data_IF_489660969377
#
_entry.id   IF_489660969377
#
_cell.length_a   1.000
_cell.length_b   1.000
_cell.length_c   1.000
_cell.angle_alpha   90.00
_cell.angle_beta   90.00
_cell.angle_gamma   90.00
#
_symmetry.space_group_name_H-M   'P 1'
#
loop_
_entity.id
_entity.type
_entity.pdbx_description
1 polymer ?
#
# COMPACT_ATOMS: atom_id res chain seq x y z
N UNK A 1 10.52 -5.54 17.69
CA UNK A 1 8.58 -5.40 17.73
C UNK A 1 8.31 -6.18 17.20
N UNK A 2 7.25 -6.85 18.25
CA UNK A 2 6.01 -8.33 17.58
C UNK A 2 5.42 -7.57 16.63
N UNK A 3 4.89 -8.16 16.15
CA UNK A 3 3.93 -8.23 15.19
C UNK A 3 2.38 -8.98 15.09
N UNK A 4 1.36 -8.75 15.82
CA UNK A 4 -0.14 -9.50 15.99
C UNK A 4 -0.52 -9.31 14.60
N UNK A 5 -1.90 -10.19 14.77
CA UNK A 5 -3.05 -10.30 13.53
C UNK A 5 -4.19 -9.02 13.80
N UNK A 6 -4.91 -8.22 13.41
CA UNK A 6 -5.60 -7.36 13.34
C UNK A 6 -6.84 -8.08 13.80
N UNK A 7 -7.65 -7.13 14.78
CA UNK A 7 -8.66 -7.73 15.21
C UNK A 7 -8.65 -8.91 16.12
N UNK A 8 -7.02 -9.31 16.89
CA UNK A 8 -7.07 -10.15 17.98
C UNK A 8 -7.04 -9.95 19.13
N UNK A 9 -6.95 -9.64 20.21
CA UNK A 9 -6.55 -9.83 21.59
C UNK A 9 -4.96 -9.79 21.73
N UNK A 10 -4.27 -9.06 22.18
CA UNK A 10 -3.03 -8.95 22.62
C UNK A 10 -2.36 -8.65 23.88
N UNK A 11 -1.56 -9.70 24.56
CA UNK A 11 -1.21 -9.93 25.44
C UNK A 11 0.60 -8.99 25.70
N UNK A 12 0.25 -8.06 26.36
CA UNK A 12 1.61 -7.30 26.40
C UNK A 12 1.98 -7.46 27.94
N UNK A 13 3.60 -8.25 27.88
CA UNK A 13 4.13 -8.04 28.97
C UNK A 13 5.09 -7.31 28.98
N UNK A 14 5.50 -6.29 29.95
CA UNK A 14 6.17 -5.12 30.21
C UNK A 14 6.94 -5.63 31.45
N UNK A 15 8.02 -5.88 31.19
CA UNK A 15 9.09 -5.79 32.60
C UNK A 15 9.16 -4.54 32.95
N UNK A 16 9.29 -4.72 34.85
CA UNK A 16 8.76 -3.40 35.51
C UNK A 16 10.81 -3.06 35.98
N UNK A 17 11.61 -2.53 34.68
CA UNK A 17 12.92 -2.20 35.15
C UNK A 17 13.10 -0.89 35.13
N UNK A 18 13.99 -0.43 35.53
CA UNK A 18 14.78 0.61 35.31
C UNK A 18 15.90 0.65 34.13
N UNK A 19 16.47 1.74 33.55
CA UNK A 19 17.40 1.87 32.28
C UNK A 19 18.43 1.06 32.95
N UNK A 20 19.05 0.76 33.90
CA UNK A 20 20.23 -0.35 34.04
C UNK A 20 19.72 -1.89 34.71
N UNK A 21 18.92 -1.91 34.47
CA UNK A 21 17.83 -3.58 34.47
C UNK A 21 17.84 -3.42 35.93
N UNK A 22 17.50 -2.85 36.74
CA UNK A 22 17.32 -2.57 38.36
C UNK A 22 15.66 -3.04 38.04
N UNK A 23 15.00 -3.81 39.43
CA UNK A 23 13.74 -3.70 39.76
C UNK A 23 13.18 -2.79 40.11
N UNK A 24 11.72 -2.38 39.83
CA UNK A 24 11.28 -1.18 40.40
C UNK A 24 10.09 -1.63 40.99
N UNK A 25 10.61 -1.20 42.58
CA UNK A 25 9.10 -1.33 43.69
C UNK A 25 8.03 -0.36 43.26
N UNK A 26 7.35 -1.25 42.16
CA UNK A 26 6.36 -1.04 41.62
C UNK A 26 5.11 -1.23 42.93
N UNK A 27 4.44 0.45 43.33
CA UNK A 27 3.20 -0.04 44.28
C UNK A 27 1.62 0.07 43.49
N UNK A 28 1.65 0.98 42.15
CA UNK A 28 0.13 1.55 41.42
C UNK A 28 0.93 1.39 39.77
N UNK A 29 0.02 0.95 39.05
CA UNK A 29 0.09 0.83 38.06
C UNK A 29 -1.20 1.82 37.05
N UNK A 30 -0.67 2.88 36.29
CA UNK A 30 -1.86 3.23 35.28
C UNK A 30 -0.95 2.94 33.91
N UNK A 31 -2.11 2.67 32.73
CA UNK A 31 -1.46 2.47 31.12
C UNK A 31 -2.66 3.48 30.47
N UNK A 32 -1.90 3.51 29.37
CA UNK A 32 -2.13 4.08 28.11
C UNK A 32 -2.08 3.33 26.77
N UNK A 33 -2.69 2.93 26.30
CA UNK A 33 -2.61 3.21 24.70
C UNK A 33 -2.88 4.12 23.77
N UNK A 34 -2.00 4.43 22.81
CA UNK A 34 -1.82 5.08 22.18
C UNK A 34 -1.16 4.62 20.48
N UNK A 35 -1.78 5.11 19.39
CA UNK A 35 -1.23 4.62 18.36
C UNK A 35 -0.51 5.84 17.54
N UNK A 36 0.40 5.03 16.29
CA UNK A 36 1.14 5.73 15.75
C UNK A 36 1.24 7.50 15.63
N UNK A 37 -0.74 7.93 15.48
CA UNK A 37 -0.55 9.02 15.48
C UNK A 37 -0.68 9.92 16.77
N UNK A 38 -0.51 9.34 17.47
CA UNK A 38 -0.46 10.25 19.30
C UNK A 38 -1.96 9.95 19.34
N UNK A 39 -3.27 9.40 18.72
CA UNK A 39 -4.71 9.28 19.56
C UNK A 39 -4.36 7.97 20.47
N UNK A 40 -5.04 8.47 21.62
CA UNK A 40 -5.25 8.16 22.58
C UNK A 40 -6.86 6.95 22.11
N UNK A 41 -6.41 5.73 21.95
CA UNK A 41 -7.16 4.25 22.00
C UNK A 41 -7.76 3.96 23.48
N UNK A 42 -7.00 4.16 24.27
CA UNK A 42 -7.19 3.84 25.93
C UNK A 42 -6.75 5.28 26.71
N UNK A 43 -7.48 5.64 27.04
CA UNK A 43 -7.36 6.68 28.03
C UNK A 43 -6.35 6.40 29.68
N UNK A 44 -5.76 7.09 29.85
CA UNK A 44 -4.92 6.40 31.37
C UNK A 44 -6.06 5.96 32.09
N UNK A 45 -5.71 4.23 32.37
CA UNK A 45 -6.76 4.19 33.12
C UNK A 45 -5.77 3.56 34.00
N UNK A 46 -6.21 3.13 35.81
CA UNK A 46 -5.38 2.06 36.66
C UNK A 46 -5.85 1.16 36.33
N UNK A 47 -4.84 -0.19 36.30
CA UNK A 47 -4.68 -1.47 35.92
C UNK A 47 -4.86 -1.95 37.46
N UNK A 48 -6.40 -2.31 37.70
CA UNK A 48 -6.21 -2.89 38.51
C UNK A 48 -6.41 -4.89 38.92
N UNK A 49 -5.78 -5.04 37.72
CA UNK A 49 -5.43 -6.83 37.90
C UNK A 49 -3.76 -6.66 38.31
N UNK A 50 -3.20 -5.12 38.57
CA UNK A 50 -1.33 -5.17 38.80
C UNK A 50 -1.20 -5.57 40.51
N UNK A 51 -0.50 -6.75 40.57
CA UNK A 51 -0.12 -6.68 42.21
C UNK A 51 1.17 -6.15 42.32
N UNK A 52 0.98 -5.65 43.35
CA UNK A 52 2.72 -5.04 44.25
C UNK A 52 3.55 -6.01 44.37
N UNK A 53 4.36 -5.43 43.68
CA UNK A 53 5.91 -6.70 43.80
C UNK A 53 6.12 -7.58 42.96
N UNK A 54 5.63 -7.33 42.11
CA UNK A 54 5.45 -8.43 40.71
C UNK A 54 6.83 -7.78 39.72
N UNK A 55 7.42 -8.69 39.39
CA UNK A 55 8.57 -8.08 38.35
C UNK A 55 7.67 -7.44 36.87
N UNK A 56 7.21 -7.74 36.51
CA UNK A 56 6.10 -6.97 35.18
C UNK A 56 5.03 -6.86 35.19
N UNK A 57 4.23 -6.22 34.35
CA UNK A 57 2.96 -6.00 34.15
C UNK A 57 2.28 -6.08 33.13
N UNK A 58 1.14 -6.98 33.03
CA UNK A 58 0.47 -7.91 31.78
C UNK A 58 -0.55 -6.75 31.60
N UNK A 59 -0.90 -5.96 30.30
CA UNK A 59 -1.98 -5.88 29.88
C UNK A 59 -2.26 -6.59 28.86
N UNK A 60 -3.57 -6.78 28.77
CA UNK A 60 -4.57 -7.17 27.03
C UNK A 60 -4.76 -6.12 26.84
N UNK A 61 -4.88 -6.15 25.44
CA UNK A 61 -5.13 -4.54 24.23
C UNK A 61 -6.16 -5.54 23.90
N UNK A 62 -7.40 -5.26 23.98
CA UNK A 62 -8.70 -5.88 23.55
C UNK A 62 -8.63 -6.33 21.83
N UNK A 63 -9.56 -6.65 21.38
CA UNK A 63 -9.20 -6.72 19.95
C UNK A 63 -10.61 -5.76 19.02
N UNK A 64 -11.15 -5.06 19.73
CA UNK A 64 -11.68 -3.78 19.13
C UNK A 64 -10.62 -2.96 18.99
N UNK A 65 -9.71 -2.94 19.82
CA UNK A 65 -8.55 -1.57 19.36
C UNK A 65 -7.12 -2.29 18.61
N UNK A 66 -7.08 -3.35 18.38
CA UNK A 66 -6.32 -3.68 17.24
C UNK A 66 -6.65 -4.10 16.17
N UNK A 67 -8.10 -3.05 15.51
CA UNK A 67 -8.49 -2.86 14.53
C UNK A 67 -7.46 -1.55 13.55
N UNK A 68 -6.96 -2.67 12.34
CA UNK A 68 -6.45 -1.46 11.29
C UNK A 68 -7.27 -0.16 10.48
N UNK A 69 -7.21 1.18 10.84
CA UNK A 69 -7.51 2.36 9.98
C UNK A 69 -8.24 1.54 8.62
N UNK A 70 -9.32 2.15 8.11
CA UNK A 70 -9.55 1.92 6.50
C UNK A 70 -8.66 2.31 6.14
N UNK A 71 -7.80 1.51 4.46
CA UNK A 71 -6.44 1.76 3.68
C UNK A 71 -5.56 1.45 4.25
N UNK A 72 -5.19 1.26 5.70
CA UNK A 72 -3.87 0.72 6.34
C UNK A 72 -4.21 -0.54 6.44
N UNK A 73 -2.84 -1.33 5.77
CA UNK A 73 -2.35 -2.74 6.47
C UNK A 73 -1.33 -3.07 7.39
N UNK A 74 -0.95 -1.82 7.78
CA UNK A 74 -0.67 -2.10 9.47
C UNK A 74 -0.41 -0.73 10.32
N UNK A 75 -0.12 -1.13 11.06
CA UNK A 75 -0.76 0.36 12.22
C UNK A 75 0.29 -0.13 13.90
N UNK A 76 0.92 0.78 14.46
CA UNK A 76 1.71 0.74 15.68
C UNK A 76 0.68 0.32 16.73
N UNK A 77 1.13 0.45 18.12
CA UNK A 77 0.47 0.23 19.24
C UNK A 77 1.64 0.46 19.88
N UNK A 78 1.12 1.96 20.70
CA UNK A 78 2.37 2.16 21.91
C UNK A 78 1.73 1.64 23.02
N UNK A 79 2.03 1.00 24.23
CA UNK A 79 1.62 0.53 25.53
C UNK A 79 2.47 1.73 26.20
N UNK A 80 1.91 2.19 27.21
CA UNK A 80 2.67 2.99 27.82
C UNK A 80 1.88 2.69 29.73
N UNK A 81 2.78 2.82 30.38
CA UNK A 81 2.95 2.17 31.50
C UNK A 81 3.42 3.07 32.68
N UNK A 82 2.32 3.93 33.55
CA UNK A 82 2.93 5.24 34.72
C UNK A 82 2.97 4.24 35.82
N UNK A 83 4.01 3.68 36.08
CA UNK A 83 4.37 3.11 37.47
C UNK A 83 4.61 3.90 38.58
N UNK A 84 4.02 3.73 40.07
CA UNK A 84 4.19 4.83 40.88
C UNK A 84 5.12 3.64 42.14
N UNK A 85 6.42 4.51 41.80
CA UNK A 85 6.96 4.21 42.88
C UNK A 85 7.86 5.18 43.97
N UNK A 86 7.61 5.13 45.06
CA UNK A 86 7.37 5.70 46.51
C UNK A 86 6.98 7.10 45.87
N UNK A 87 6.91 7.96 45.73
CA UNK A 87 6.51 9.35 45.53
C UNK A 87 6.70 9.45 44.47
N UNK A 88 7.68 9.09 43.42
CA UNK A 88 7.93 9.38 42.17
C UNK A 88 6.95 8.55 40.83
N UNK A 89 6.13 8.53 39.91
CA UNK A 89 6.03 8.60 38.63
C UNK A 89 7.31 7.78 37.85
N UNK A 90 7.65 6.30 37.66
CA UNK A 90 8.40 6.55 36.24
C UNK A 90 7.26 5.79 34.99
N UNK A 91 7.82 6.39 33.68
CA UNK A 91 7.39 5.76 32.39
C UNK A 91 8.11 4.83 31.93
N UNK A 92 7.53 3.62 31.78
CA UNK A 92 8.01 2.30 31.13
C UNK A 92 7.13 1.94 29.88
N UNK A 93 7.27 1.59 28.60
CA UNK A 93 7.00 1.29 27.31
C UNK A 93 7.01 0.35 26.56
N UNK A 94 6.49 -0.50 25.35
CA UNK A 94 6.57 -0.95 24.95
C UNK A 94 5.73 -1.43 23.47
N UNK A 95 6.45 -1.47 22.02
CA UNK A 95 5.89 -1.28 20.89
C UNK A 95 5.59 -2.48 20.42
N UNK A 96 3.75 -2.55 19.67
CA UNK A 96 3.84 -3.44 19.06
C UNK A 96 3.13 -3.48 17.53
N UNK A 97 3.42 -3.88 16.43
CA UNK A 97 2.60 -4.25 15.31
C UNK A 97 1.34 -4.83 15.21
N UNK A 98 0.14 -4.04 14.94
CA UNK A 98 -1.17 -4.83 14.22
C UNK A 98 -0.87 -4.86 12.89
N UNK A 99 -0.81 -6.03 12.44
CA UNK A 99 -0.91 -6.24 10.66
C UNK A 99 -2.03 -6.74 9.87
N UNK A 100 -2.82 -6.31 8.86
CA UNK A 100 -3.76 -7.15 8.28
C UNK A 100 -3.26 -8.79 7.57
N UNK A 101 -4.34 -9.63 7.73
CA UNK A 101 -4.11 -11.12 7.41
C UNK A 101 -3.44 -11.10 6.05
N UNK A 102 -3.81 -10.59 5.08
CA UNK A 102 -3.06 -10.46 3.88
C UNK A 102 -2.19 -8.33 3.62
N UNK A 103 -1.42 -8.54 3.58
CA UNK A 103 -0.50 -7.49 3.18
C UNK A 103 -1.24 -6.49 1.58
N UNK A 104 -1.76 -7.15 1.07
CA UNK A 104 -1.93 -7.04 -0.18
C UNK A 104 -3.51 -6.64 -0.19
N UNK A 105 -3.95 -5.78 -0.03
CA UNK A 105 -5.23 -5.25 0.07
C UNK A 105 -5.86 -4.51 -1.46
N UNK A 106 -6.65 -5.54 -2.28
CA UNK A 106 -7.15 -5.07 -3.66
C UNK A 106 -8.02 -3.88 -3.83
N UNK A 107 -7.52 -2.78 -4.24
CA UNK A 107 -7.95 -1.28 -4.48
C UNK A 107 -7.85 -0.49 -3.54
N UNK A 108 -6.70 -0.94 -2.79
CA UNK A 108 -6.59 -0.16 -1.62
C UNK A 108 -4.82 0.30 -1.71
N UNK A 109 -3.71 -0.90 -1.72
CA UNK A 109 -2.09 -1.01 -1.82
C UNK A 109 -1.83 -1.75 -3.46
N UNK A 110 -3.35 -2.31 -3.66
CA UNK A 110 -2.82 -3.13 -5.57
C UNK A 110 -3.62 -3.32 -5.72
N UNK A 111 -3.80 -3.89 -7.42
CA UNK A 111 -5.11 -4.27 -7.75
C UNK A 111 -5.23 -5.49 -8.10
N UNK A 112 -4.56 -6.14 -7.50
CA UNK A 112 -4.74 -7.29 -7.30
C UNK A 112 -3.52 -8.87 -5.84
N UNK A 113 -4.47 -10.10 -5.55
CA UNK A 113 -3.74 -10.43 -4.68
C UNK A 113 -2.54 -11.24 -4.90
N UNK A 114 -1.49 -11.40 -3.97
CA UNK A 114 -0.48 -12.01 -4.75
C UNK A 114 -0.50 -13.62 -4.92
N UNK A 115 -1.89 -14.26 -4.79
CA UNK A 115 -2.28 -15.34 -5.35
C UNK A 115 -2.80 -15.14 -6.60
N UNK A 116 -3.24 -14.04 -6.96
CA UNK A 116 -3.34 -13.52 -8.17
C UNK A 116 -2.57 -13.24 -9.40
N UNK A 117 -1.44 -12.27 -9.15
CA UNK A 117 -0.65 -11.92 -9.32
C UNK A 117 0.73 -13.05 -9.78
N UNK A 118 0.32 -14.68 -8.72
CA UNK A 118 0.85 -15.45 -9.81
C UNK A 118 0.05 -15.98 -10.86
N UNK A 119 -1.00 -16.10 -10.53
CA UNK A 119 -1.87 -16.43 -11.87
C UNK A 119 -1.31 -15.97 -12.35
N UNK A 120 -1.72 -14.27 -12.78
CA UNK A 120 -1.31 -13.34 -13.87
C UNK A 120 -0.20 -13.63 -14.37
N UNK A 121 0.56 -13.93 -13.69
CA UNK A 121 2.71 -13.94 -14.54
C UNK A 121 2.77 -15.44 -14.91
N UNK A 122 1.97 -16.36 -14.87
CA UNK A 122 1.98 -17.10 -16.02
C UNK A 122 1.38 -16.97 -17.44
N UNK A 123 0.98 -15.55 -17.35
CA UNK A 123 0.42 -15.47 -18.82
C UNK A 123 1.48 -14.30 -19.53
N UNK A 124 2.57 -13.99 -18.35
CA UNK A 124 2.85 -12.73 -18.74
C UNK A 124 4.50 -13.19 -19.61
N UNK A 125 5.30 -13.21 -20.09
CA UNK A 125 6.64 -13.61 -20.68
C UNK A 125 6.89 -12.78 -20.31
N UNK A 126 8.62 -13.02 -19.82
CA UNK A 126 10.13 -12.23 -19.83
C UNK A 126 9.29 -11.36 -18.23
N UNK A 127 9.96 -11.96 -17.12
CA UNK A 127 9.38 -11.79 -16.42
C UNK A 127 10.45 -12.18 -15.06
N UNK A 128 11.41 -12.17 -15.55
CA UNK A 128 12.89 -13.13 -14.53
C UNK A 128 12.86 -12.71 -13.18
N UNK A 129 13.23 -11.01 -12.90
CA UNK A 129 12.91 -10.74 -11.82
C UNK A 129 11.98 -10.64 -10.61
N UNK A 130 10.90 -10.73 -11.03
CA UNK A 130 9.68 -10.96 -10.44
C UNK A 130 10.11 -12.75 -9.96
N UNK A 131 10.40 -13.39 -11.15
CA UNK A 131 10.32 -15.50 -10.45
C UNK A 131 11.47 -15.58 -9.57
N UNK A 132 12.51 -14.82 -9.75
CA UNK A 132 13.77 -14.98 -8.71
C UNK A 132 13.24 -14.10 -7.48
N UNK A 133 12.81 -13.28 -7.51
CA UNK A 133 12.21 -12.37 -5.85
C UNK A 133 11.91 -13.79 -5.04
N UNK A 134 12.09 -13.50 -4.09
CA UNK A 134 10.98 -13.81 -2.68
C UNK A 134 9.41 -13.08 -2.66
N UNK A 135 8.71 -14.23 -1.70
CA UNK A 135 7.38 -13.27 -1.21
C UNK A 135 7.41 -11.98 -0.64
N UNK A 136 8.52 -11.65 -0.10
CA UNK A 136 8.30 -10.43 0.55
C UNK A 136 8.53 -9.16 -0.49
N UNK A 137 9.83 -9.16 -1.52
CA UNK A 137 10.07 -8.82 -2.42
C UNK A 137 8.87 -8.51 -3.41
N UNK A 138 8.10 -9.54 -3.52
CA UNK A 138 6.83 -9.29 -4.81
C UNK A 138 5.97 -8.80 -4.00
N UNK A 139 5.64 -8.77 -2.74
CA UNK A 139 4.76 -7.88 -2.33
C UNK A 139 4.86 -6.33 -2.22
N UNK A 140 6.57 -5.72 -1.91
CA UNK A 140 6.58 -4.94 -2.11
C UNK A 140 6.66 -3.84 -3.35
N UNK A 141 7.04 -4.77 -4.52
CA UNK A 141 7.01 -4.72 -5.99
C UNK A 141 5.70 -4.29 -6.58
N UNK A 142 4.68 -4.88 -6.25
CA UNK A 142 3.27 -4.97 -6.48
C UNK A 142 2.68 -3.31 -5.95
N UNK A 143 3.28 -3.41 -4.52
CA UNK A 143 2.48 -1.82 -3.85
C UNK A 143 3.39 -0.72 -4.68
N UNK A 144 4.68 -0.49 -4.92
CA UNK A 144 5.38 0.56 -5.52
C UNK A 144 4.84 0.40 -6.70
N UNK A 145 4.94 -0.63 -7.85
CA UNK A 145 4.05 -0.48 -9.22
C UNK A 145 3.12 0.13 -9.18
N UNK A 146 1.67 0.08 -8.19
CA UNK A 146 0.64 0.63 -8.13
C UNK A 146 0.80 1.86 -8.20
N UNK A 147 1.72 2.39 -7.05
CA UNK A 147 2.23 4.04 -6.96
C UNK A 147 2.43 4.82 -8.33
N UNK A 148 3.39 3.71 -9.21
CA UNK A 148 3.64 4.02 -10.68
C UNK A 148 2.21 4.28 -11.12
N UNK A 149 1.65 3.28 -11.70
CA UNK A 149 0.45 2.94 -12.43
C UNK A 149 -0.64 4.26 -12.07
N UNK A 150 -0.54 4.87 -10.87
CA UNK A 150 -1.76 5.50 -10.56
C UNK A 150 -1.52 7.35 -10.64
N UNK A 151 0.01 7.49 -11.25
CA UNK A 151 0.60 8.39 -11.63
C UNK A 151 0.46 9.24 -12.86
N UNK A 152 -0.28 7.70 -13.73
CA UNK A 152 -1.02 7.80 -14.89
C UNK A 152 -2.36 8.51 -15.24
N UNK A 153 -3.12 9.47 -15.89
CA UNK A 153 -4.41 9.44 -16.46
C UNK A 153 -5.12 9.25 -17.04
N UNK A 154 -6.28 8.41 -16.50
CA UNK A 154 -7.01 7.62 -17.39
C UNK A 154 -8.56 7.84 -17.82
N UNK A 155 -8.84 6.99 -19.06
CA UNK A 155 -10.08 7.74 -19.48
C UNK A 155 -10.63 6.23 -19.87
N UNK A 156 -11.95 6.28 -19.26
CA UNK A 156 -12.32 4.83 -20.02
C UNK A 156 -13.44 5.01 -21.21
N UNK A 157 -13.50 6.13 -21.50
CA UNK A 157 -14.16 6.68 -22.56
C UNK A 157 -13.58 6.02 -24.56
N UNK A 158 -12.03 5.85 -23.98
CA UNK A 158 -11.51 5.49 -24.94
C UNK A 158 -11.35 4.18 -25.56
N UNK A 159 -11.77 3.51 -24.57
CA UNK A 159 -10.58 2.07 -24.28
C UNK A 159 -11.69 1.24 -25.49
N UNK A 160 -12.94 1.65 -26.46
CA UNK A 160 -13.73 0.91 -26.91
C UNK A 160 -14.73 -0.02 -25.88
N UNK A 161 -14.46 0.23 -24.60
CA UNK A 161 -15.21 -0.57 -23.57
C UNK A 161 -16.24 -0.12 -23.28
N UNK A 162 -17.50 -0.37 -24.43
CA UNK A 162 -19.03 0.25 -23.66
C UNK A 162 -19.12 -0.73 -22.12
N UNK A 163 -18.93 0.36 -21.39
CA UNK A 163 -20.15 -0.17 -19.87
C UNK A 163 -21.15 -0.98 -20.77
N UNK A 164 -21.27 -2.04 -20.86
CA UNK A 164 -22.28 -3.03 -21.37
C UNK A 164 -22.71 -3.46 -22.64
N UNK A 165 -21.16 -3.26 -23.68
CA UNK A 165 -21.61 -3.93 -24.53
C UNK A 165 -21.42 -5.35 -25.06
N UNK A 166 -20.80 -6.25 -24.27
CA UNK A 166 -20.74 -7.73 -23.90
C UNK A 166 -21.63 -8.49 -23.05
N UNK A 167 -22.81 -7.51 -23.27
CA UNK A 167 -24.44 -8.47 -22.81
C UNK A 167 -25.23 -7.51 -23.42
N UNK A 168 -25.18 -7.77 -24.55
CA UNK A 168 -26.71 -7.86 -25.61
C UNK A 168 -27.56 -6.55 -25.68
N UNK A 169 -27.43 -5.79 -26.45
CA UNK A 169 -28.11 -5.24 -27.08
C UNK A 169 -27.23 -4.27 -28.42
N UNK A 170 -27.67 -4.18 -29.70
CA UNK A 170 -27.39 -3.06 -30.87
C UNK A 170 -28.09 -1.83 -29.79
N UNK A 171 -26.87 -0.72 -29.45
CA UNK A 171 -27.29 0.85 -29.26
C UNK A 171 -26.76 1.76 -30.52
N UNK A 172 -27.99 2.81 -30.66
CA UNK A 172 -27.60 3.50 -32.20
C UNK A 172 -26.36 4.37 -31.65
N UNK A 173 -26.39 4.52 -33.42
CA UNK A 173 -24.57 5.43 -33.32
C UNK A 173 -24.98 6.83 -32.56
N UNK A 174 -24.50 7.28 -31.55
CA UNK A 174 -24.73 8.95 -31.41
C UNK A 174 -25.52 8.99 -29.82
N UNK A 175 -25.21 7.85 -29.36
CA UNK A 175 -25.67 8.28 -27.42
C UNK A 175 -24.38 7.70 -26.73
N UNK A 176 -23.81 8.06 -26.26
CA UNK A 176 -22.44 8.08 -25.48
C UNK A 176 -22.90 7.86 -23.99
N UNK A 177 -23.61 7.11 -23.68
CA UNK A 177 -24.30 6.57 -22.22
C UNK A 177 -23.88 5.47 -21.55
N UNK A 178 -23.00 5.54 -20.76
CA UNK A 178 -22.35 4.15 -20.55
C UNK A 178 -23.51 3.46 -19.49
N UNK A 179 -24.55 2.53 -19.70
CA UNK A 179 -25.20 1.87 -18.85
C UNK A 179 -24.95 2.00 -17.74
N UNK A 180 -23.67 2.36 -16.90
CA UNK A 180 -23.54 2.27 -15.71
C UNK A 180 -23.33 3.51 -14.76
N UNK A 181 -23.34 4.53 -15.83
CA UNK A 181 -23.75 6.44 -15.35
C UNK A 181 -25.41 6.17 -14.78
N UNK A 182 -25.87 5.52 -14.95
CA UNK A 182 -27.62 6.10 -14.89
C UNK A 182 -27.81 4.55 -13.98
N UNK A 183 -27.17 3.56 -13.06
CA UNK A 183 -27.91 2.89 -12.30
C UNK A 183 -28.17 2.72 -11.34
N UNK A 184 -26.86 3.17 -10.32
CA UNK A 184 -26.75 3.00 -8.61
C UNK A 184 -26.02 4.09 -8.36
N UNK A 185 -26.16 5.24 -8.72
CA UNK A 185 -25.38 6.95 -8.11
C UNK A 185 -24.82 7.36 -9.09
N UNK A 186 -24.34 8.38 -9.41
CA UNK A 186 -23.56 8.73 -10.06
C UNK A 186 -21.88 8.60 -9.96
N UNK A 187 -21.54 7.52 -9.78
CA UNK A 187 -20.30 7.28 -9.98
C UNK A 187 -19.34 7.83 -11.62
N UNK A 188 -19.30 8.82 -11.66
CA UNK A 188 -17.69 9.42 -12.60
C UNK A 188 -16.43 9.21 -12.13
N UNK A 189 -15.79 8.32 -12.98
CA UNK A 189 -14.29 8.17 -12.76
C UNK A 189 -13.87 9.43 -13.35
N UNK A 190 -12.83 9.69 -12.60
CA UNK A 190 -12.46 10.94 -12.84
C UNK A 190 -10.51 10.74 -13.58
N UNK A 191 -10.43 9.94 -13.55
CA UNK A 191 -9.18 8.78 -14.17
C UNK A 191 -8.11 8.96 -13.33
N UNK A 192 -8.13 9.19 -11.80
CA UNK A 192 -7.52 9.02 -11.21
C UNK A 192 -7.96 7.54 -10.10
N UNK A 193 -7.04 6.68 -10.31
CA UNK A 193 -7.19 5.66 -9.23
C UNK A 193 -7.02 5.41 -8.24
N UNK A 194 -6.32 6.40 -7.40
CA UNK A 194 -5.53 6.26 -6.42
C UNK A 194 -6.97 7.33 -5.31
N UNK A 195 -7.93 7.87 -5.91
CA UNK A 195 -9.33 8.06 -5.52
C UNK A 195 -10.39 7.25 -5.10
N UNK A 196 -9.96 6.53 -5.22
CA UNK A 196 -11.26 4.75 -5.27
C UNK A 196 -11.08 4.18 -4.27
N UNK A 197 -12.22 4.32 -4.05
CA UNK A 197 -12.64 3.21 -2.73
C UNK A 197 -12.25 1.54 -3.27
N UNK A 198 -12.38 0.90 -2.32
CA UNK A 198 -12.22 -0.80 -3.12
C UNK A 198 -13.50 -1.05 -3.31
N UNK A 199 -15.08 -0.40 -3.21
CA UNK A 199 -16.47 -0.86 -3.91
C UNK A 199 -16.16 -0.17 -5.00
N UNK A 200 -15.72 0.87 -5.61
CA UNK A 200 -15.62 2.00 -7.01
C UNK A 200 -14.23 0.97 -7.50
N UNK A 201 -13.46 0.63 -7.31
CA UNK A 201 -12.59 -0.22 -7.99
C UNK A 201 -13.27 -1.56 -8.02
N UNK A 202 -13.99 -2.17 -7.68
CA UNK A 202 -14.34 -3.47 -7.77
C UNK A 202 -15.52 -3.12 -9.07
N UNK A 203 -16.34 -2.03 -9.08
CA UNK A 203 -16.87 -1.63 -10.73
C UNK A 203 -16.52 -1.29 -11.37
N UNK A 204 -15.13 -1.39 -11.23
CA UNK A 204 -14.59 -1.22 -13.13
C UNK A 204 -14.78 -2.31 -13.58
N UNK A 205 -14.39 -1.92 -15.14
CA UNK A 205 -14.86 -2.97 -16.06
C UNK A 205 -13.52 -4.11 -15.85
N UNK A 206 -13.61 -5.46 -16.27
CA UNK A 206 -12.93 -6.43 -16.33
C UNK A 206 -12.21 -6.09 -16.72
N UNK A 207 -12.15 -5.83 -17.82
CA UNK A 207 -10.82 -5.60 -19.19
C UNK A 207 -9.91 -5.14 -18.48
N UNK A 208 -10.27 -3.78 -17.73
CA UNK A 208 -9.72 -2.63 -17.62
C UNK A 208 -8.72 -3.03 -16.06
N UNK A 209 -9.51 -3.91 -15.17
CA UNK A 209 -8.80 -4.30 -14.61
C UNK A 209 -7.91 -5.45 -14.26
N UNK A 210 -8.32 -6.59 -15.59
CA UNK A 210 -7.51 -7.62 -16.12
C UNK A 210 -6.02 -6.79 -16.46
N UNK A 211 -6.06 -5.63 -17.30
CA UNK A 211 -4.81 -4.80 -18.04
C UNK A 211 -4.10 -4.74 -16.53
N UNK A 212 -4.75 -3.70 -15.56
CA UNK A 212 -3.95 -3.13 -13.92
C UNK A 212 -3.32 -4.20 -13.90
N UNK A 213 -3.80 -5.27 -14.03
CA UNK A 213 -3.08 -6.60 -12.95
C UNK A 213 -1.91 -6.81 -13.93
N UNK A 214 -2.10 -7.26 -14.85
CA UNK A 214 -0.87 -7.29 -16.26
C UNK A 214 0.40 -6.42 -16.00
N UNK A 215 -0.37 -5.07 -16.26
CA UNK A 215 0.48 -4.06 -15.52
C UNK A 215 0.97 -4.20 -14.64
N UNK A 216 0.91 -4.13 -13.18
CA UNK A 216 1.43 -4.07 -12.28
C UNK A 216 2.35 -5.43 -12.01
N UNK A 217 2.50 -6.32 -12.54
CA UNK A 217 3.41 -7.61 -12.58
C UNK A 217 4.06 -6.85 -13.58
N UNK A 218 4.37 -6.86 -14.70
CA UNK A 218 5.22 -6.52 -15.35
C UNK A 218 6.21 -4.95 -15.11
N UNK A 219 5.60 -4.20 -14.15
CA UNK A 219 6.14 -2.93 -13.59
C UNK A 219 6.82 -3.59 -12.29
N UNK A 220 6.38 -4.64 -11.47
CA UNK A 220 6.88 -5.22 -10.43
C UNK A 220 8.44 -5.83 -10.82
N UNK A 221 8.26 -6.69 -11.88
CA UNK A 221 9.48 -6.98 -12.60
C UNK A 221 10.73 -5.91 -12.96
N UNK A 222 10.36 -5.01 -13.58
CA UNK A 222 11.19 -4.33 -13.79
C UNK A 222 11.46 -3.13 -12.61
N UNK A 223 11.22 -2.86 -11.63
CA UNK A 223 11.15 -2.54 -9.89
C UNK A 223 12.97 -3.39 -9.72
N UNK A 224 11.95 -4.63 -9.72
CA UNK A 224 13.09 -6.00 -9.12
C UNK A 224 14.41 -5.95 -9.75
N UNK A 225 14.02 -5.61 -10.99
CA UNK A 225 15.45 -5.68 -11.86
C UNK A 225 16.50 -5.02 -11.64
N UNK A 226 16.34 -3.62 -10.85
CA UNK A 226 16.88 -2.24 -11.13
C UNK A 226 18.11 -2.62 -11.96
N UNK A 227 17.53 -1.66 -12.99
CA UNK A 227 18.24 -1.33 -14.34
C UNK A 227 19.14 -0.27 -13.52
N UNK A 228 21.03 -0.30 -13.75
CA UNK A 228 21.57 0.30 -13.38
C UNK A 228 21.52 1.05 -14.69
N UNK A 229 21.54 1.33 -15.90
CA UNK A 229 21.74 2.08 -16.96
C UNK A 229 20.47 2.97 -17.41
N UNK A 230 19.44 2.07 -16.74
CA UNK A 230 18.53 2.94 -16.93
C UNK A 230 18.48 3.79 -15.64
N UNK A 231 18.90 3.66 -14.39
CA UNK A 231 18.99 4.73 -13.73
C UNK A 231 20.23 5.61 -14.11
N UNK A 232 21.18 5.42 -14.61
CA UNK A 232 22.24 6.20 -15.16
C UNK A 232 21.78 7.06 -15.99
N UNK A 233 20.83 6.66 -16.85
CA UNK A 233 20.19 7.67 -17.82
C UNK A 233 19.33 8.41 -17.80
N UNK A 234 18.67 8.15 -16.26
CA UNK A 234 17.17 9.28 -15.17
C UNK A 234 18.34 10.28 -14.75
N UNK A 235 19.29 9.68 -14.18
CA UNK A 235 20.46 10.65 -13.19
C UNK A 235 21.41 11.21 -14.85
N UNK A 236 21.19 11.42 -15.85
CA UNK A 236 21.64 12.32 -16.78
C UNK A 236 23.15 12.13 -17.50
N UNK A 237 23.54 10.66 -17.34
CA UNK A 237 24.93 10.12 -17.44
C UNK A 237 24.56 10.29 -18.72
N UNK A 238 25.67 11.42 -19.77
CA UNK A 238 25.36 10.93 -21.18
C UNK A 238 26.67 10.04 -21.66
N UNK A 239 27.96 9.98 -20.86
CA UNK A 239 28.94 9.13 -20.91
C UNK A 239 29.58 8.83 -19.97
N UNK A 240 29.75 7.29 -19.93
CA UNK A 240 30.17 6.38 -18.79
C UNK A 240 31.41 6.01 -19.23
N UNK A 241 32.41 6.06 -18.84
CA UNK A 241 33.77 5.68 -18.43
C UNK A 241 34.42 4.41 -17.86
N UNK A 242 33.86 3.16 -18.28
CA UNK A 242 34.23 1.86 -17.50
C UNK A 242 35.96 1.15 -17.67
N UNK A 243 36.95 2.06 -17.13
CA UNK A 243 38.07 1.43 -17.64
C UNK A 243 37.93 2.35 -18.65
N UNK A 244 39.06 1.52 -19.77
CA UNK A 244 39.26 1.93 -21.17
C UNK A 244 37.87 2.16 -22.24
N UNK A 245 36.99 1.67 -21.90
CA UNK A 245 35.68 1.73 -22.38
C UNK A 245 34.94 3.02 -21.82
N UNK A 246 34.35 3.89 -23.29
CA UNK A 246 33.67 4.73 -23.01
C UNK A 246 32.28 4.35 -23.99
N UNK A 247 30.98 4.32 -23.34
CA UNK A 247 30.28 4.47 -23.87
C UNK A 247 29.10 5.95 -24.13
N UNK A 248 28.64 6.16 -25.32
CA UNK A 248 27.81 7.47 -25.27
C UNK A 248 26.49 6.95 -25.46
N UNK A 249 25.73 7.21 -24.84
CA UNK A 249 24.33 7.87 -24.96
C UNK A 249 23.71 8.49 -25.85
N UNK A 250 22.54 8.62 -26.32
CA UNK A 250 21.89 9.75 -27.03
C UNK A 250 21.27 11.07 -26.18
N UNK A 251 21.56 12.28 -26.72
CA UNK A 251 22.03 13.51 -25.91
C UNK A 251 20.75 13.83 -25.74
N UNK A 252 19.01 13.47 -26.15
CA UNK A 252 18.02 13.45 -26.10
C UNK A 252 17.62 13.51 -24.88
N UNK A 253 16.98 13.99 -23.57
CA UNK A 253 16.31 13.45 -22.52
C UNK A 253 15.38 12.42 -22.98
N UNK A 254 15.19 11.39 -22.80
CA UNK A 254 14.07 10.59 -22.84
C UNK A 254 12.83 11.08 -22.37
N UNK A 255 11.66 10.62 -23.07
CA UNK A 255 9.98 11.10 -22.74
C UNK A 255 10.29 10.46 -20.97
N UNK A 256 10.54 10.80 -19.78
CA UNK A 256 10.14 9.96 -18.29
C UNK A 256 9.12 9.22 -18.44
N UNK A 257 8.41 8.27 -18.51
CA UNK A 257 6.75 8.18 -17.70
C UNK A 257 7.36 7.23 -16.55
N UNK A 258 5.81 7.54 -15.36
CA UNK A 258 6.69 7.16 -13.85
C UNK A 258 6.14 5.62 -14.17
N UNK A 259 6.05 4.56 -15.87
CA UNK A 259 5.55 2.94 -15.71
C UNK A 259 6.82 2.82 -16.32
N UNK A 260 7.02 1.93 -16.89
CA UNK A 260 8.13 0.66 -17.77
C UNK A 260 7.02 0.64 -19.08
N UNK A 261 7.98 0.77 -20.33
CA UNK A 261 7.11 0.96 -21.53
C UNK A 261 6.18 -0.43 -21.72
N UNK A 262 6.53 -1.58 -21.35
CA UNK A 262 5.57 -2.80 -21.27
C UNK A 262 4.44 -2.66 -20.42
N UNK A 263 4.89 -2.01 -19.30
CA UNK A 263 3.29 -1.84 -18.19
C UNK A 263 2.81 -0.90 -19.13
N UNK A 264 3.13 0.19 -19.26
CA UNK A 264 2.23 1.25 -20.39
C UNK A 264 1.68 0.68 -21.88
N UNK A 265 2.72 -0.49 -21.90
CA UNK A 265 2.11 -1.09 -23.18
C UNK A 265 0.76 -1.57 -23.03
N UNK A 266 0.37 -2.22 -21.62
CA UNK A 266 -0.91 -3.01 -21.31
C UNK A 266 -1.76 -1.64 -21.25
N UNK A 267 -1.64 -0.89 -20.67
CA UNK A 267 -2.54 0.54 -20.47
C UNK A 267 -2.64 1.16 -21.60
N UNK A 268 -2.02 0.92 -22.61
CA UNK A 268 -2.22 2.10 -23.53
C UNK A 268 -3.43 2.47 -24.22
N UNK A 269 -4.53 1.32 -24.33
CA UNK A 269 -5.94 1.90 -24.67
C UNK A 269 -6.60 2.60 -23.50
N UNK A 270 -6.11 2.93 -22.36
CA UNK A 270 -6.57 3.56 -21.08
C UNK A 270 -6.29 4.80 -20.94
N UNK A 271 -4.81 4.81 -20.97
CA UNK A 271 -3.99 6.02 -20.74
C UNK A 271 -4.60 6.95 -21.62
N UNK A 272 -4.61 8.84 -21.13
CA UNK A 272 -4.34 9.78 -21.91
C UNK A 272 -3.64 10.30 -21.21
N UNK A 273 -2.38 10.97 -22.45
CA UNK A 273 -1.24 11.93 -22.38
C UNK A 273 -1.93 13.32 -22.43
N UNK A 274 -3.37 13.66 -22.90
CA UNK A 274 -3.47 15.49 -23.06
C UNK A 274 -4.42 15.46 -22.48
N UNK A 275 -3.74 16.28 -21.58
CA UNK A 275 -4.32 17.22 -20.36
C UNK A 275 -4.62 18.28 -21.18
N UNK A 276 -5.55 18.75 -21.64
CA UNK A 276 -6.50 19.73 -22.68
C UNK A 276 -6.26 21.26 -21.31
N UNK A 277 -5.20 21.51 -21.41
CA UNK A 277 -5.06 23.35 -20.69
C UNK A 277 -5.91 23.97 -21.37
N UNK A 278 -7.53 23.98 -20.98
CA UNK A 278 -8.16 25.22 -21.44
C UNK A 278 -7.82 26.18 -21.12
N UNK A 279 -7.39 27.06 -21.69
CA UNK A 279 -7.32 28.17 -21.67
C UNK A 279 -8.86 28.97 -21.24
N UNK A 280 -8.68 29.26 -19.67
CA UNK A 280 -10.38 30.10 -20.11
C UNK A 280 -10.53 31.47 -20.44
N UNK A 281 -11.35 31.67 -20.88
CA UNK A 281 -11.85 32.63 -21.72
C UNK A 281 -13.27 33.10 -20.86
#
# INVERSE_FOLDING_TARGET
>A
MDAFLAGTPVEVVIPLQDRSGNQLDVTTVDYRVVDHAGVELVPRTTLDSFVAGTDEAVIIVPAELNVLPAGQTRAVRNVELFCRVGNNTVMVGTLFAVEAAETLAVGVNTYQTLAQAQLTSMDVPNIPAWEAADERDKVQALVEARAHINQLSFTLLMSNINFGQDSLNYVPEGTFFSKYAATNGMFMFDGNLELLNPTQFAALPERFKAALRKAQVVEADAILARDPIAEGRRAGLILESIGESKQMFRSAKPLELPVCKRALGYLSYFVTFGKRIGRGG
#
